data_IF_864425473022
#
_entry.id   IF_864425473022
#
_cell.length_a   1.000
_cell.length_b   1.000
_cell.length_c   1.000
_cell.angle_alpha   90.00
_cell.angle_beta   90.00
_cell.angle_gamma   90.00
#
_symmetry.space_group_name_H-M   'P 1'
#
loop_
_entity.id
_entity.type
_entity.pdbx_description
1 polymer ?
#
# COMPACT_ATOMS: atom_id res chain seq x y z
N UNK A 1 -30.97 -4.20 16.17
CA UNK A 1 -30.15 -5.45 14.46
C UNK A 1 -28.84 -5.40 14.40
N UNK A 2 -27.95 -6.26 15.00
CA UNK A 2 -26.47 -6.01 15.06
C UNK A 2 -25.96 -6.42 14.08
N UNK A 3 -26.59 -7.03 13.02
CA UNK A 3 -26.49 -7.55 11.58
C UNK A 3 -26.51 -6.29 10.39
N UNK A 4 -26.35 -4.82 10.87
CA UNK A 4 -26.82 -3.79 10.00
C UNK A 4 -25.18 -4.04 9.10
N UNK A 5 -25.50 -3.88 7.43
CA UNK A 5 -24.02 -3.57 7.06
C UNK A 5 -23.65 -2.63 7.17
N UNK A 6 -22.33 -2.64 6.58
CA UNK A 6 -22.05 -1.60 7.00
C UNK A 6 -21.85 -0.60 5.39
N UNK A 7 -22.61 0.74 5.90
CA UNK A 7 -23.66 1.74 4.95
C UNK A 7 -22.31 2.16 4.03
N UNK A 8 -22.62 2.01 2.72
CA UNK A 8 -21.80 2.35 1.42
C UNK A 8 -22.35 4.07 1.02
N UNK A 9 -21.01 4.72 1.21
CA UNK A 9 -19.54 4.84 0.97
C UNK A 9 -18.78 4.70 1.41
N UNK A 10 -18.83 4.30 2.64
CA UNK A 10 -17.27 4.00 3.45
C UNK A 10 -16.16 3.38 3.02
N UNK A 11 -15.51 3.88 3.13
CA UNK A 11 -13.61 4.26 2.55
C UNK A 11 -12.95 3.97 3.90
N UNK A 12 -12.01 3.21 3.55
CA UNK A 12 -10.42 3.27 4.38
C UNK A 12 -10.08 4.18 4.46
N UNK A 13 -9.20 5.24 4.91
CA UNK A 13 -8.91 6.50 5.27
C UNK A 13 -7.51 6.42 4.88
N UNK A 14 -6.63 5.37 5.71
CA UNK A 14 -5.25 4.76 5.52
C UNK A 14 -4.84 3.34 5.91
N UNK A 15 -3.78 3.25 5.64
CA UNK A 15 -2.96 1.87 5.76
C UNK A 15 -1.84 2.36 6.67
N UNK A 16 -1.74 1.51 8.02
CA UNK A 16 -0.63 1.23 8.66
C UNK A 16 0.43 0.90 8.77
N UNK A 17 1.56 0.85 8.63
CA UNK A 17 2.55 -0.53 8.46
C UNK A 17 3.54 -0.25 9.45
N UNK A 18 4.56 -1.39 9.67
CA UNK A 18 5.07 -2.03 10.48
C UNK A 18 7.04 -1.64 9.70
N UNK A 19 7.65 -0.84 9.74
CA UNK A 19 8.90 -1.03 9.32
C UNK A 19 10.44 -1.23 10.17
N UNK A 20 11.41 -1.69 9.43
CA UNK A 20 12.76 -1.78 10.36
C UNK A 20 12.99 -0.66 10.06
N UNK A 21 12.85 0.59 9.25
CA UNK A 21 13.55 1.95 9.00
C UNK A 21 12.97 3.16 8.53
N UNK A 22 12.57 3.87 9.06
CA UNK A 22 11.25 5.01 8.71
C UNK A 22 12.25 5.77 7.45
N UNK A 23 13.21 5.83 7.26
CA UNK A 23 14.17 6.69 6.17
C UNK A 23 14.23 5.78 5.30
N UNK A 24 14.00 4.70 5.12
CA UNK A 24 14.66 3.79 3.85
C UNK A 24 13.02 3.49 3.33
N UNK A 25 11.98 3.41 4.33
CA UNK A 25 10.63 3.30 3.74
C UNK A 25 10.53 4.93 3.39
N UNK A 26 10.12 5.84 3.89
CA UNK A 26 10.15 7.20 3.39
C UNK A 26 10.79 7.46 1.78
N UNK A 27 11.95 6.75 1.36
CA UNK A 27 12.33 6.78 0.18
C UNK A 27 11.82 5.97 -0.57
N UNK A 28 11.63 4.85 -0.36
CA UNK A 28 10.70 4.09 -1.54
C UNK A 28 9.17 4.64 -1.39
N UNK A 29 8.32 5.04 -0.23
CA UNK A 29 6.88 5.67 -0.56
C UNK A 29 7.13 7.06 -1.66
N UNK A 30 8.77 7.98 -1.04
CA UNK A 30 8.17 9.37 -1.93
C UNK A 30 9.01 9.49 -2.88
N UNK A 31 10.14 8.71 -2.48
CA UNK A 31 11.20 8.68 -4.42
C UNK A 31 11.11 7.69 -5.51
N UNK A 32 10.40 6.44 -4.93
CA UNK A 32 9.52 5.51 -5.71
C UNK A 32 8.12 5.61 -6.49
N UNK A 33 7.77 5.51 -5.54
CA UNK A 33 5.88 5.48 -5.69
C UNK A 33 5.22 7.17 -5.80
N UNK A 34 6.22 8.30 -5.43
CA UNK A 34 5.97 9.70 -5.81
C UNK A 34 5.19 10.25 -4.84
N UNK A 35 5.08 9.39 -3.45
CA UNK A 35 4.34 10.62 -2.87
C UNK A 35 4.44 11.30 -1.89
N UNK A 36 4.09 12.23 -1.23
CA UNK A 36 4.22 13.67 -0.63
C UNK A 36 4.84 13.36 1.17
N UNK A 37 5.73 13.99 1.25
CA UNK A 37 6.46 13.32 2.72
C UNK A 37 5.45 14.44 3.26
N UNK A 38 5.11 14.20 4.49
CA UNK A 38 4.25 14.46 5.60
C UNK A 38 4.87 14.79 6.55
N UNK A 39 6.08 13.80 7.11
CA UNK A 39 6.56 14.51 8.40
C UNK A 39 7.64 12.74 8.90
N UNK A 40 8.45 13.23 9.00
CA UNK A 40 9.38 12.16 10.07
C UNK A 40 9.38 12.55 11.61
N UNK A 41 8.08 11.76 12.35
CA UNK A 41 8.06 12.15 13.20
C UNK A 41 8.94 10.98 14.64
N UNK A 42 10.37 11.60 14.53
CA UNK A 42 11.34 10.92 15.14
C UNK A 42 11.09 10.54 17.07
N UNK A 43 10.43 11.21 17.34
CA UNK A 43 9.92 10.98 18.76
C UNK A 43 8.50 10.19 19.10
N UNK A 44 7.73 9.94 17.79
CA UNK A 44 6.74 8.91 17.80
C UNK A 44 7.10 7.69 17.35
N UNK A 45 8.02 7.52 16.31
CA UNK A 45 8.98 6.68 15.40
C UNK A 45 8.12 6.34 14.75
N UNK A 46 7.50 7.59 14.19
CA UNK A 46 6.42 7.08 12.79
C UNK A 46 7.27 8.13 11.96
N UNK A 47 6.35 7.86 10.44
CA UNK A 47 6.40 8.71 9.24
C UNK A 47 5.51 8.49 8.73
N UNK A 48 4.85 9.62 7.89
CA UNK A 48 3.42 9.55 7.12
C UNK A 48 3.77 10.29 5.66
N UNK A 49 3.19 9.32 4.53
CA UNK A 49 2.62 10.13 2.88
C UNK A 49 1.68 10.08 2.86
N UNK A 50 1.48 10.83 1.75
CA UNK A 50 0.16 11.18 0.81
C UNK A 50 0.27 11.82 -0.69
N UNK A 51 -1.02 12.07 -0.86
CA UNK A 51 -0.84 12.63 -1.92
C UNK A 51 -2.52 13.36 -2.40
N UNK A 52 -1.89 14.59 -2.78
CA UNK A 52 -3.05 15.83 -3.04
C UNK A 52 -4.07 16.27 -1.87
N UNK A 53 -2.94 16.68 -0.90
CA UNK A 53 -2.89 17.67 -0.07
C UNK A 53 -3.48 16.73 1.44
N UNK A 54 -4.49 15.45 1.43
CA UNK A 54 -4.23 14.60 2.02
C UNK A 54 -3.61 14.35 3.29
N UNK A 55 -4.21 14.60 5.35
CA UNK A 55 -2.92 14.41 5.83
C UNK A 55 -2.09 13.01 6.16
N UNK A 56 -2.53 11.63 5.62
CA UNK A 56 -2.01 10.96 5.43
C UNK A 56 -2.83 9.61 4.72
N UNK A 57 -2.03 8.88 3.86
CA UNK A 57 -2.63 7.85 3.04
C UNK A 57 -1.87 7.01 3.91
N UNK A 58 -0.60 6.75 3.64
CA UNK A 58 -0.18 5.49 4.79
C UNK A 58 0.94 6.23 6.26
N UNK A 59 0.88 5.21 6.99
CA UNK A 59 1.47 5.86 8.16
C UNK A 59 2.76 4.55 8.49
N UNK A 60 3.80 5.07 8.76
CA UNK A 60 4.63 3.95 8.43
C UNK A 60 5.24 4.06 10.61
N UNK A 61 5.58 2.74 10.63
CA UNK A 61 6.49 3.07 12.13
C UNK A 61 7.32 1.89 12.55
N UNK A 62 8.19 2.43 13.49
CA UNK A 62 9.22 1.38 14.05
C UNK A 62 8.60 0.50 15.18
N UNK A 63 7.26 0.84 15.92
CA UNK A 63 6.99 0.30 17.23
C UNK A 63 7.41 -1.18 17.61
N UNK A 64 7.58 -2.01 16.32
CA UNK A 64 8.09 -3.51 16.97
C UNK A 64 9.73 -3.19 16.84
N UNK A 65 10.20 -1.89 16.83
CA UNK A 65 11.81 -1.99 17.28
C UNK A 65 12.48 -1.63 15.62
N UNK A 66 13.19 -0.37 15.80
CA UNK A 66 14.57 -0.17 14.45
C UNK A 66 15.06 -1.55 14.38
N UNK A 67 15.04 -1.75 13.01
CA UNK A 67 15.77 -3.08 12.33
C UNK A 67 15.04 -4.34 12.45
N UNK A 68 13.74 -4.11 13.02
CA UNK A 68 12.85 -5.57 13.29
C UNK A 68 12.86 -5.89 11.86
N UNK A 69 13.26 -7.40 11.44
CA UNK A 69 13.19 -8.23 10.28
C UNK A 69 11.31 -7.71 9.59
N UNK A 70 10.84 -8.13 8.60
CA UNK A 70 9.93 -8.22 7.55
C UNK A 70 9.03 -9.35 8.56
N UNK A 71 7.53 -9.33 9.03
CA UNK A 71 6.67 -10.68 9.15
C UNK A 71 7.24 -11.66 8.79
N UNK A 72 6.98 -12.87 9.25
CA UNK A 72 6.97 -14.37 8.49
C UNK A 72 5.79 -14.33 7.35
N UNK A 73 6.49 -14.95 6.68
CA UNK A 73 5.20 -15.37 5.44
C UNK A 73 4.36 -15.94 5.74
N UNK A 74 4.07 -16.47 6.65
CA UNK A 74 3.27 -17.55 7.43
C UNK A 74 1.80 -16.41 8.26
N UNK A 75 2.78 -15.54 9.02
CA UNK A 75 2.11 -14.88 9.91
C UNK A 75 0.70 -13.81 9.61
N UNK A 76 0.22 -14.08 10.47
CA UNK A 76 -1.26 -13.42 10.07
C UNK A 76 -1.26 -12.16 10.20
N UNK A 77 -1.72 -11.04 9.11
CA UNK A 77 -1.27 -9.77 8.62
C UNK A 77 -2.40 -9.57 7.26
N UNK A 78 -1.67 -8.36 6.79
CA UNK A 78 -2.01 -7.95 5.80
C UNK A 78 -1.36 -8.38 4.44
N UNK A 79 -2.10 -8.99 3.43
CA UNK A 79 -1.25 -9.84 2.65
C UNK A 79 -1.20 -9.10 1.60
N UNK A 80 -1.56 -7.73 1.04
CA UNK A 80 -1.30 -6.77 0.06
C UNK A 80 -3.17 -5.48 0.12
N UNK A 81 -2.36 -4.40 -0.21
CA UNK A 81 -3.82 -3.32 -0.43
C UNK A 81 -3.00 -2.64 -2.31
N UNK A 82 -4.09 -2.48 -2.31
CA UNK A 82 -3.91 -1.77 -3.93
C UNK A 82 -3.65 0.21 -3.91
N UNK A 83 -3.08 0.82 -4.37
CA UNK A 83 -3.10 2.07 -4.97
C UNK A 83 -3.93 2.32 -6.22
N UNK A 84 -5.12 2.58 -6.13
CA UNK A 84 -5.68 3.15 -7.46
C UNK A 84 -4.94 3.98 -8.47
N UNK A 85 -4.78 4.23 -9.17
CA UNK A 85 -4.26 5.79 -9.85
C UNK A 85 -5.84 5.89 -10.97
N UNK A 86 -5.64 7.10 -11.30
CA UNK A 86 -6.90 7.79 -12.26
C UNK A 86 -6.65 7.30 -13.31
N UNK A 87 -5.70 7.21 -14.14
CA UNK A 87 -5.31 6.33 -15.23
C UNK A 87 -4.48 6.23 -15.51
N UNK A 88 -3.77 4.69 -16.89
CA UNK A 88 -3.08 3.77 -17.67
C UNK A 88 -1.65 4.53 -17.27
N UNK A 89 -1.99 6.29 -17.59
CA UNK A 89 -0.96 7.32 -17.84
C UNK A 89 0.10 7.40 -17.00
N UNK A 90 -0.51 7.45 -15.95
CA UNK A 90 -0.50 7.57 -14.28
C UNK A 90 0.15 6.50 -13.70
N UNK A 91 -0.37 5.23 -13.90
CA UNK A 91 0.12 3.94 -13.78
C UNK A 91 1.19 3.61 -14.91
N UNK A 92 1.83 3.55 -15.71
CA UNK A 92 3.04 3.45 -16.65
C UNK A 92 4.11 4.46 -15.78
N UNK A 93 3.61 5.63 -15.63
CA UNK A 93 4.98 6.68 -15.07
C UNK A 93 5.59 6.35 -13.67
N UNK A 94 4.58 5.86 -12.93
CA UNK A 94 4.83 5.18 -11.37
C UNK A 94 5.74 3.97 -11.96
N UNK A 95 5.05 2.72 -12.86
CA UNK A 95 6.06 1.98 -13.24
C UNK A 95 7.56 2.25 -13.88
N UNK A 96 7.38 3.28 -14.33
CA UNK A 96 8.83 3.76 -15.18
C UNK A 96 9.32 3.93 -14.06
N UNK A 97 9.07 4.48 -13.08
CA UNK A 97 10.09 5.30 -11.93
C UNK A 97 10.17 4.07 -10.78
N UNK A 98 9.40 2.83 -10.57
CA UNK A 98 9.85 1.65 -9.88
C UNK A 98 11.15 0.85 -10.49
N UNK A 99 11.18 1.02 -12.39
CA UNK A 99 11.92 0.73 -12.62
C UNK A 99 13.44 1.33 -12.83
N UNK A 100 13.48 2.14 -12.69
CA UNK A 100 14.41 3.57 -12.54
C UNK A 100 15.18 2.86 -11.10
N UNK A 101 14.24 2.81 -10.36
CA UNK A 101 15.26 2.60 -9.13
C UNK A 101 15.13 1.43 -8.90
N UNK A 102 15.56 0.36 -10.25
CA UNK A 102 16.07 -0.90 -9.93
C UNK A 102 14.97 -2.06 -9.18
N UNK A 103 13.81 -1.61 -9.27
CA UNK A 103 12.74 -2.41 -8.62
C UNK A 103 11.52 -3.41 -9.90
N UNK A 104 11.29 -4.45 -10.29
CA UNK A 104 10.96 -4.96 -11.18
C UNK A 104 9.00 -5.36 -10.85
N UNK A 105 8.36 -4.21 -11.65
CA UNK A 105 7.05 -4.90 -11.40
C UNK A 105 6.67 -6.64 -11.26
N UNK A 106 6.05 -6.84 -10.79
CA UNK A 106 5.34 -8.11 -11.04
C UNK A 106 4.11 -7.95 -11.72
N UNK A 107 3.56 -8.92 -12.78
CA UNK A 107 2.05 -8.79 -12.86
C UNK A 107 1.40 -9.24 -12.15
N UNK A 108 0.31 -8.70 -11.81
CA UNK A 108 -0.89 -9.42 -10.55
C UNK A 108 -2.61 -9.58 -11.11
N UNK A 109 -3.15 -10.14 -10.45
CA UNK A 109 -4.77 -10.27 -10.90
C UNK A 109 -5.29 -8.63 -11.22
N UNK A 110 -5.16 -7.87 -10.66
CA UNK A 110 -5.44 -6.69 -10.37
C UNK A 110 -5.11 -5.28 -10.87
N UNK A 111 -3.30 -5.82 -11.49
CA UNK A 111 -2.33 -5.04 -12.15
C UNK A 111 -1.18 -5.03 -11.91
N UNK A 112 -0.26 -4.47 -10.99
CA UNK A 112 0.87 -4.55 -11.22
C UNK A 112 1.20 -4.33 -9.25
N UNK A 113 2.03 -5.96 -9.29
CA UNK A 113 2.54 -5.78 -7.45
C UNK A 113 4.32 -5.64 -7.76
N UNK A 114 4.51 -4.49 -6.74
CA UNK A 114 5.49 -3.85 -6.33
C UNK A 114 5.56 -4.59 -4.62
N UNK A 115 6.86 -4.79 -3.96
CA UNK A 115 6.96 -4.70 -2.54
C UNK A 115 7.99 -3.74 -2.20
N UNK A 116 7.44 -2.95 -1.06
CA UNK A 116 8.51 -2.53 -0.26
C UNK A 116 10.01 -3.21 0.07
N UNK A 117 10.67 -2.32 0.94
CA UNK A 117 11.97 -2.97 1.64
C UNK A 117 11.93 -3.55 2.74
N UNK A 118 10.37 -3.72 2.79
CA UNK A 118 9.96 -4.74 4.17
C UNK A 118 8.52 -5.67 4.31
N UNK A 119 8.75 -5.81 3.19
CA UNK A 119 8.11 -7.29 2.05
C UNK A 119 6.77 -6.74 2.34
N UNK A 120 6.29 -5.35 2.41
CA UNK A 120 4.45 -5.00 1.95
C UNK A 120 4.75 -5.26 1.12
N UNK A 121 3.56 -5.88 0.38
CA UNK A 121 2.51 -5.93 -1.55
C UNK A 121 2.39 -5.20 -1.60
N UNK A 122 2.23 -4.32 -2.62
CA UNK A 122 1.26 -3.06 -2.61
C UNK A 122 0.99 -3.67 -4.55
N UNK A 123 -0.60 -3.18 -4.74
CA UNK A 123 -0.75 -3.19 -6.08
C UNK A 123 -1.01 -2.26 -6.37
N UNK A 124 -0.74 -1.81 -8.14
CA UNK A 124 -0.93 -0.55 -8.54
C UNK A 124 -1.82 -0.99 -9.57
N UNK A 125 -2.91 -0.34 -9.65
CA UNK A 125 -4.11 -0.50 -10.22
C UNK A 125 -4.95 0.62 -10.36
N UNK A 126 -5.71 0.22 -12.09
CA UNK A 126 -6.16 2.19 -12.39
C UNK A 126 -7.32 2.15 -12.18
N UNK A 127 -8.49 0.84 -12.11
CA UNK A 127 -9.79 1.32 -11.81
C UNK A 127 -10.04 0.76 -10.37
N UNK A 128 -10.55 1.54 -9.29
CA UNK A 128 -10.93 1.20 -7.78
C UNK A 128 -12.12 0.02 -7.90
N UNK A 129 -13.20 0.52 -9.22
CA UNK A 129 -14.35 -0.36 -9.13
C UNK A 129 -13.89 -2.02 -9.69
N UNK A 130 -13.08 -1.61 -10.78
CA UNK A 130 -12.60 -3.14 -11.48
C UNK A 130 -11.71 -3.54 -10.41
N UNK A 131 -10.71 -3.22 -9.53
CA UNK A 131 -10.53 -4.05 -8.00
C UNK A 131 -11.46 -4.25 -7.23
N UNK A 132 -12.48 -3.91 -6.81
CA UNK A 132 -13.40 -4.23 -6.22
C UNK A 132 -14.48 -5.32 -6.83
N UNK A 133 -14.65 -5.48 -7.98
CA UNK A 133 -15.53 -6.21 -8.76
C UNK A 133 -14.64 -7.55 -8.33
N UNK A 134 -13.14 -7.59 -8.98
CA UNK A 134 -12.56 -8.48 -9.11
C UNK A 134 -12.15 -9.43 -7.64
N UNK A 135 -12.33 -8.56 -6.19
CA UNK A 135 -12.18 -9.37 -4.79
C UNK A 135 -13.33 -9.75 -4.82
N UNK A 136 -14.74 -9.55 -5.39
CA UNK A 136 -15.98 -10.43 -5.35
C UNK A 136 -16.08 -11.73 -6.19
N UNK A 137 -15.32 -12.03 -7.38
CA UNK A 137 -15.48 -13.31 -7.85
C UNK A 137 -13.81 -13.97 -7.51
N UNK A 138 -13.17 -13.44 -6.32
CA UNK A 138 -11.98 -14.27 -6.04
C UNK A 138 -12.96 -14.58 -4.54
N UNK A 139 -13.34 -13.84 -4.10
CA UNK A 139 -14.30 -14.07 -3.09
C UNK A 139 -15.05 -15.84 -3.24
N UNK A 140 -15.96 -15.65 -4.43
CA UNK A 140 -16.87 -16.48 -4.98
C UNK A 140 -16.41 -18.25 -5.23
N UNK A 141 -15.10 -17.88 -5.82
CA UNK A 141 -14.30 -19.11 -5.93
C UNK A 141 -13.49 -20.15 -5.12
N UNK A 142 -13.43 -19.00 -3.84
CA UNK A 142 -13.48 -19.68 -2.53
C UNK A 142 -14.46 -20.25 -1.73
N UNK A 143 -15.74 -20.11 -2.45
CA UNK A 143 -16.82 -20.61 -1.20
C UNK A 143 -17.57 -21.77 -2.05
N UNK A 144 -17.05 -22.11 -3.56
CA UNK A 144 -17.33 -22.81 -4.35
C UNK A 144 -16.46 -23.96 -4.49
#
# INVERSE_FOLDING_TARGET
DLAAPMPPPTRIGHVHLHVGDLEEAMRFYCDVLGFDDKGLMRLFRMAMVSVDGYHHHIGLNTWQGEGAPPAPPDAAGLRWFSLALPDDAALESVLENVRHHGLTPEPHAFGWQVCDPFNHRIVLTVDPALAAAALQEESQRRTN
#
